data_IF_878535622636
#
_entry.id   IF_878535622636
#
_cell.length_a   1.000
_cell.length_b   1.000
_cell.length_c   1.000
_cell.angle_alpha   90.00
_cell.angle_beta   90.00
_cell.angle_gamma   90.00
#
_symmetry.space_group_name_H-M   'P 1'
#
loop_
_entity.id
_entity.type
_entity.pdbx_description
1 polymer ?
#
# COMPACT_ATOMS: atom_id res chain seq x y z
N UNK A 1 -2.90 -2.25 -12.50
CA UNK A 1 -4.06 -2.45 -11.51
C UNK A 1 -3.60 -1.19 -10.56
N UNK A 2 -4.59 -0.31 -9.80
CA UNK A 2 -3.79 0.72 -9.35
C UNK A 2 -4.35 0.13 -8.09
N UNK A 3 -3.80 0.26 -6.79
CA UNK A 3 -3.98 -0.17 -5.70
C UNK A 3 -4.97 0.86 -4.88
N UNK A 4 -6.32 0.49 -4.79
CA UNK A 4 -7.36 1.60 -4.26
C UNK A 4 -6.95 2.71 -3.10
N UNK A 5 -6.41 2.34 -2.03
CA UNK A 5 -6.29 3.04 -0.54
C UNK A 5 -4.57 3.70 -0.70
N UNK A 6 -3.71 3.15 -1.54
CA UNK A 6 -2.21 3.98 -2.12
C UNK A 6 -2.46 4.65 -2.96
N UNK A 7 -3.06 4.51 -4.09
CA UNK A 7 -3.24 4.87 -5.32
C UNK A 7 -1.80 4.61 -6.07
N UNK A 8 -1.32 3.95 -5.82
CA UNK A 8 -0.25 3.06 -6.28
C UNK A 8 -0.20 1.62 -7.46
N UNK A 9 0.63 1.71 -8.01
CA UNK A 9 0.68 0.36 -8.93
C UNK A 9 1.42 -0.52 -8.00
N UNK A 10 1.28 -1.73 -7.23
CA UNK A 10 2.14 -2.46 -6.57
C UNK A 10 3.37 -2.86 -6.85
N UNK A 11 3.28 -3.20 -8.88
CA UNK A 11 4.38 -3.73 -8.69
C UNK A 11 5.52 -2.64 -8.83
N UNK A 12 5.09 -1.37 -9.09
CA UNK A 12 6.33 -0.18 -9.09
C UNK A 12 6.34 -0.11 -7.71
N UNK A 13 6.00 -0.06 -6.90
CA UNK A 13 6.20 -0.11 -5.19
C UNK A 13 7.53 -0.86 -5.07
N UNK A 14 7.32 -2.02 -5.58
CA UNK A 14 8.13 -3.00 -4.76
C UNK A 14 9.35 -3.28 -5.69
N UNK A 15 9.53 -2.82 -6.99
CA UNK A 15 10.23 -3.20 -8.16
C UNK A 15 11.00 -1.58 -8.61
N UNK A 16 10.22 -0.45 -8.21
CA UNK A 16 10.78 0.76 -8.63
C UNK A 16 11.18 1.12 -9.79
N UNK A 17 10.32 0.57 -10.74
CA UNK A 17 10.15 0.12 -12.63
C UNK A 17 8.59 -0.11 -12.70
N UNK A 18 8.02 0.13 -13.84
CA UNK A 18 6.75 -0.17 -14.48
C UNK A 18 7.18 -1.73 -14.97
N UNK A 19 5.74 -2.47 -15.04
CA UNK A 19 5.85 -4.00 -15.37
C UNK A 19 5.97 -4.31 -16.73
N UNK A 20 6.97 -4.85 -17.56
CA UNK A 20 7.58 -4.66 -19.09
C UNK A 20 6.58 -6.31 -19.03
N UNK A 21 5.65 -6.20 -20.02
CA UNK A 21 5.14 -7.56 -20.54
C UNK A 21 5.35 -7.91 -21.69
N UNK A 22 5.42 -9.18 -21.31
CA UNK A 22 5.78 -10.19 -22.84
C UNK A 22 5.82 -9.81 -24.35
N UNK A 23 4.38 -9.32 -24.17
CA UNK A 23 3.78 -8.37 -25.32
C UNK A 23 4.05 -7.40 -25.70
N UNK A 24 4.81 -6.32 -24.82
CA UNK A 24 5.61 -5.02 -25.08
C UNK A 24 6.89 -5.25 -25.73
N UNK A 25 7.43 -6.90 -25.73
CA UNK A 25 8.74 -7.06 -25.78
C UNK A 25 9.04 -7.27 -27.46
N UNK A 26 8.54 -6.40 -27.96
CA UNK A 26 8.40 -6.79 -30.02
C UNK A 26 10.14 -6.08 -30.39
N UNK A 27 10.73 -5.62 -29.60
CA UNK A 27 12.40 -5.34 -30.36
C UNK A 27 13.66 -5.24 -29.38
N UNK A 28 14.96 -4.94 -29.97
CA UNK A 28 15.80 -5.58 -30.45
C UNK A 28 16.16 -5.50 -28.34
N UNK A 29 17.17 -6.51 -28.18
CA UNK A 29 18.80 -6.43 -27.03
C UNK A 29 18.88 -5.35 -26.61
N UNK A 30 18.63 -4.87 -25.15
CA UNK A 30 18.79 -4.09 -24.50
C UNK A 30 20.23 -3.43 -24.58
N UNK A 31 20.00 -2.37 -25.07
CA UNK A 31 21.36 -1.23 -25.02
C UNK A 31 21.57 -1.02 -23.92
N UNK A 32 22.67 -1.22 -22.86
CA UNK A 32 22.62 -0.89 -21.40
C UNK A 32 23.63 0.28 -22.00
N UNK A 33 22.37 0.82 -21.69
CA UNK A 33 23.39 2.66 -21.51
C UNK A 33 23.35 2.31 -19.77
N UNK A 34 24.44 2.72 -19.29
CA UNK A 34 24.81 2.39 -17.78
C UNK A 34 24.81 4.26 -17.33
N UNK A 35 23.64 4.32 -17.56
CA UNK A 35 23.30 5.20 -16.44
C UNK A 35 23.91 5.90 -14.81
N UNK A 36 25.23 5.90 -14.45
CA UNK A 36 25.87 5.44 -13.78
C UNK A 36 24.86 5.81 -12.28
N UNK A 37 24.27 6.92 -12.40
CA UNK A 37 23.22 7.72 -11.33
C UNK A 37 21.48 6.67 -11.56
N UNK A 38 21.56 5.77 -12.14
CA UNK A 38 20.36 4.61 -12.28
C UNK A 38 20.15 4.04 -11.00
N UNK A 39 20.84 3.61 -10.42
CA UNK A 39 20.47 3.20 -8.72
C UNK A 39 20.20 4.10 -8.05
N UNK A 40 20.59 5.15 -8.24
CA UNK A 40 20.48 6.57 -7.22
C UNK A 40 19.03 7.14 -7.28
N UNK A 41 19.02 7.56 -8.76
CA UNK A 41 17.41 7.94 -9.42
C UNK A 41 16.36 6.58 -8.95
N UNK A 42 16.69 5.52 -8.86
CA UNK A 42 15.62 4.83 -8.70
C UNK A 42 15.30 4.21 -7.34
N UNK A 43 16.39 4.43 -6.21
CA UNK A 43 16.22 4.49 -5.14
C UNK A 43 15.20 5.63 -4.48
N UNK A 44 15.69 6.71 -4.96
CA UNK A 44 14.92 7.57 -4.78
C UNK A 44 13.15 7.64 -5.11
N UNK A 45 13.14 7.12 -6.38
CA UNK A 45 12.00 7.07 -6.74
C UNK A 45 10.73 6.43 -6.17
N UNK A 46 11.40 4.97 -5.77
CA UNK A 46 10.95 4.11 -4.19
C UNK A 46 10.96 4.77 -3.26
N UNK A 47 11.46 5.54 -2.48
CA UNK A 47 11.49 6.48 -1.44
C UNK A 47 10.44 7.21 -1.39
N UNK A 48 9.85 7.62 -2.72
CA UNK A 48 9.22 8.53 -2.72
C UNK A 48 7.73 7.92 -2.71
N UNK A 49 7.67 6.51 -3.22
CA UNK A 49 6.60 6.17 -3.64
C UNK A 49 6.13 5.47 -2.45
N UNK A 50 7.05 4.97 -1.82
CA UNK A 50 7.28 4.20 -0.18
C UNK A 50 6.41 5.49 0.76
N UNK A 51 6.72 6.41 0.92
CA UNK A 51 6.54 7.57 1.88
C UNK A 51 5.11 8.14 1.35
N UNK A 52 4.77 8.11 -0.08
CA UNK A 52 3.57 8.39 -0.23
C UNK A 52 2.08 7.76 -0.05
N UNK A 53 2.62 6.12 -0.46
CA UNK A 53 1.66 5.06 0.08
C UNK A 53 1.72 5.10 1.76
N UNK A 54 3.10 5.27 2.26
CA UNK A 54 2.27 4.74 3.71
C UNK A 54 1.56 6.26 4.44
N UNK A 55 1.50 7.24 4.32
CA UNK A 55 0.66 8.39 4.55
C UNK A 55 -0.57 8.29 3.99
N UNK A 56 -0.71 7.91 3.12
CA UNK A 56 -2.42 7.52 2.33
C UNK A 56 -2.77 6.66 3.27
N UNK A 57 -2.01 5.11 3.69
CA UNK A 57 -2.03 4.28 4.79
C UNK A 57 -2.54 4.25 6.05
N UNK A 58 -2.11 5.19 6.86
CA UNK A 58 -2.15 5.66 7.88
C UNK A 58 -3.45 6.55 8.07
N UNK A 59 -3.62 7.38 6.98
CA UNK A 59 -4.68 8.41 7.00
C UNK A 59 -5.72 7.36 6.81
N UNK A 60 -6.11 6.26 6.34
CA UNK A 60 -6.77 5.66 5.81
C UNK A 60 -7.50 4.82 6.45
N UNK A 61 -6.34 3.86 7.73
CA UNK A 61 -6.28 3.38 8.59
C UNK A 61 -7.22 4.37 9.34
N UNK A 62 -6.83 5.39 9.99
CA UNK A 62 -7.58 5.88 10.99
C UNK A 62 -9.12 6.24 10.64
N UNK A 63 -9.21 6.38 9.21
CA UNK A 63 -10.91 6.68 8.44
C UNK A 63 -11.88 5.59 9.10
N UNK A 64 -10.70 3.78 8.75
CA UNK A 64 -11.44 3.12 9.22
C UNK A 64 -11.74 2.50 10.55
N UNK A 65 -10.81 3.28 12.00
CA UNK A 65 -10.54 2.92 12.83
C UNK A 65 -11.66 3.83 13.73
N UNK A 66 -12.26 4.87 12.90
CA UNK A 66 -13.28 5.72 13.44
C UNK A 66 -14.69 5.88 13.02
N UNK A 67 -14.68 4.71 11.91
CA UNK A 67 -15.99 4.54 10.88
C UNK A 67 -16.40 3.13 12.13
N UNK A 68 -15.45 2.18 12.14
CA UNK A 68 -15.84 1.08 13.12
C UNK A 68 -16.14 1.20 14.41
N UNK A 69 -15.48 2.45 14.83
CA UNK A 69 -15.64 2.91 16.12
C UNK A 69 -17.24 3.51 16.40
N UNK A 70 -17.54 4.41 15.86
CA UNK A 70 -18.63 5.07 15.45
C UNK A 70 -19.96 3.66 15.61
N UNK A 71 -20.26 2.29 15.19
CA UNK A 71 -20.74 1.63 15.48
C UNK A 71 -20.46 0.34 15.99
N UNK A 72 -19.75 0.69 17.32
CA UNK A 72 -19.14 -0.29 18.06
C UNK A 72 -20.01 0.23 19.27
N UNK A 73 -20.99 -1.51 19.97
CA UNK A 73 -21.32 -1.19 20.65
C UNK A 73 -19.96 -1.36 22.13
N UNK A 74 -20.70 -0.25 23.09
CA UNK A 74 -19.94 -0.69 24.36
C UNK A 74 -20.61 -0.42 25.29
N UNK A 75 -20.74 -1.97 25.65
CA UNK A 75 -21.89 -2.84 26.03
C UNK A 75 -20.82 -2.27 27.73
N UNK A 76 -22.06 -1.68 28.59
CA UNK A 76 -21.35 -1.40 30.01
C UNK A 76 -21.91 -1.97 31.17
N UNK A 77 -21.59 -3.14 31.57
CA UNK A 77 -21.69 -4.30 32.12
C UNK A 77 -21.87 -4.46 33.63
N UNK A 78 -22.72 -4.83 34.09
CA UNK A 78 -23.39 -4.62 36.08
C UNK A 78 -23.00 -5.90 36.16
N UNK A 79 -22.67 -5.71 37.50
CA UNK A 79 -22.30 -7.13 38.33
C UNK A 79 -23.95 -7.67 38.46
N UNK A 80 -24.03 -9.37 38.04
CA UNK A 80 -25.08 -10.08 37.96
C UNK A 80 -25.59 -10.36 36.70
N UNK A 81 -25.08 -9.21 35.45
CA UNK A 81 -25.34 -9.25 34.56
C UNK A 81 -25.12 -10.98 33.21
N UNK A 82 -25.98 -11.49 32.97
CA UNK A 82 -26.06 -11.91 32.14
C UNK A 82 -25.21 -11.69 30.84
N UNK A 83 -23.83 -12.50 30.90
CA UNK A 83 -23.45 -12.58 29.21
C UNK A 83 -22.85 -13.66 28.51
N UNK A 84 -23.16 -13.70 27.17
CA UNK A 84 -22.89 -14.36 26.20
C UNK A 84 -21.17 -14.68 25.90
N UNK A 85 -20.37 -15.72 26.10
CA UNK A 85 -19.04 -16.20 26.24
C UNK A 85 -18.92 -16.70 24.87
N UNK A 86 -17.71 -15.56 24.24
CA UNK A 86 -17.71 -17.00 22.65
C UNK A 86 -16.70 -17.82 22.88
N UNK A 87 -16.98 -19.03 22.57
CA UNK A 87 -15.74 -19.98 22.62
C UNK A 87 -15.33 -20.14 21.41
#
# INVERSE_FOLDING_TARGET
SIHTTTGQIPFELIYGRSPILPIDQQQPLVTLSQDPEHKGKLNQYVSTLTEQAKTKILKQQGHYKERYDRHRTNPNHKIGDLVLIKI
#
